data_IF_349517406205
#
_entry.id   IF_349517406205
#
_cell.length_a   1.000
_cell.length_b   1.000
_cell.length_c   1.000
_cell.angle_alpha   90.00
_cell.angle_beta   90.00
_cell.angle_gamma   90.00
#
_symmetry.space_group_name_H-M   'P 1'
#
loop_
_entity.id
_entity.type
_entity.pdbx_description
1 polymer ?
#
# COMPACT_ATOMS: atom_id res chain seq x y z
N UNK A 1 27.75 1.32 -18.56
CA UNK A 1 26.66 1.69 -18.61
C UNK A 1 26.16 0.89 -17.07
N UNK A 2 25.34 1.17 -16.54
CA UNK A 2 24.74 -0.26 -15.59
C UNK A 2 23.20 -0.44 -16.15
N UNK A 3 23.11 -1.66 -16.20
CA UNK A 3 21.61 -2.28 -16.66
C UNK A 3 20.48 -1.42 -15.11
N UNK A 4 19.54 -0.69 -16.14
CA UNK A 4 18.27 0.42 -15.17
C UNK A 4 17.50 -0.62 -14.56
N UNK A 5 17.78 -1.52 -13.31
CA UNK A 5 17.21 -2.43 -12.60
C UNK A 5 15.81 -1.88 -12.38
N UNK A 6 15.76 -0.73 -11.38
CA UNK A 6 15.06 -0.06 -10.47
C UNK A 6 13.61 0.57 -11.75
N UNK A 7 14.29 1.15 -12.86
CA UNK A 7 13.24 1.59 -13.77
C UNK A 7 12.59 0.71 -14.97
N UNK A 8 13.35 -0.62 -14.83
CA UNK A 8 12.72 -1.62 -15.30
C UNK A 8 11.43 -2.32 -14.12
N UNK A 9 11.79 -2.39 -13.42
CA UNK A 9 10.81 -3.12 -12.21
C UNK A 9 9.76 -2.35 -12.14
N UNK A 10 9.75 -0.70 -11.88
CA UNK A 10 8.95 0.07 -11.94
C UNK A 10 7.76 0.61 -13.15
N UNK A 11 8.39 0.46 -14.20
CA UNK A 11 7.72 0.32 -15.35
C UNK A 11 7.29 -0.88 -16.22
N UNK A 12 8.19 -1.73 -16.28
CA UNK A 12 7.18 -3.27 -16.75
C UNK A 12 6.40 -3.49 -16.26
N UNK A 13 5.49 -3.29 -15.21
CA UNK A 13 3.62 -3.26 -15.23
C UNK A 13 3.15 -2.59 -15.54
N UNK A 14 3.18 -1.27 -15.77
CA UNK A 14 2.50 -0.72 -16.78
C UNK A 14 2.53 -0.76 -18.42
N UNK A 15 4.06 -1.40 -18.49
CA UNK A 15 3.87 -1.68 -20.35
C UNK A 15 3.57 -2.94 -20.47
N UNK A 16 3.12 -3.92 -19.67
CA UNK A 16 2.32 -5.05 -19.22
C UNK A 16 0.73 -4.48 -19.15
N UNK A 17 0.50 -3.79 -18.65
CA UNK A 17 -0.95 -3.45 -18.22
C UNK A 17 -1.60 -2.98 -19.99
N UNK A 18 -0.56 -2.20 -20.50
CA UNK A 18 -1.06 -1.33 -21.94
C UNK A 18 -0.84 -2.74 -22.58
N UNK A 19 -0.06 -3.52 -22.72
CA UNK A 19 0.05 -4.68 -23.71
C UNK A 19 -1.45 -5.72 -23.04
N UNK A 20 -1.63 -5.63 -22.47
CA UNK A 20 -2.90 -6.49 -21.60
C UNK A 20 -4.52 -5.37 -22.37
N UNK A 21 -4.53 -4.58 -22.44
CA UNK A 21 -5.29 -3.73 -22.60
C UNK A 21 -5.43 -3.39 -24.35
N UNK A 22 -4.59 -3.69 -24.80
CA UNK A 22 -4.59 -3.98 -26.64
C UNK A 22 -5.20 -5.03 -26.68
N UNK A 23 -5.34 -6.41 -25.99
CA UNK A 23 -5.75 -7.62 -26.27
C UNK A 23 -7.21 -7.55 -26.42
N UNK A 24 -7.94 -8.31 -26.95
CA UNK A 24 -9.20 -8.44 -27.33
C UNK A 24 -10.40 -9.15 -26.29
N UNK A 25 -11.26 -8.58 -25.52
CA UNK A 25 -12.05 -8.47 -24.68
C UNK A 25 -12.32 -9.87 -24.62
N UNK A 26 -12.28 -10.80 -25.72
CA UNK A 26 -12.69 -11.75 -25.90
C UNK A 26 -11.90 -12.66 -25.21
N UNK A 27 -10.32 -12.45 -25.47
CA UNK A 27 -9.35 -13.18 -25.37
C UNK A 27 -8.88 -13.66 -24.28
N UNK A 28 -9.35 -13.83 -22.76
CA UNK A 28 -9.23 -13.81 -21.93
C UNK A 28 -8.28 -14.64 -21.46
N UNK A 29 -8.04 -15.86 -21.93
CA UNK A 29 -7.25 -16.67 -21.59
C UNK A 29 -5.39 -15.98 -21.98
N UNK A 30 -5.54 -15.31 -22.60
CA UNK A 30 -4.20 -14.50 -23.50
C UNK A 30 -3.69 -13.26 -22.87
N UNK A 31 -4.82 -12.73 -22.28
CA UNK A 31 -4.59 -11.41 -21.11
C UNK A 31 -4.47 -12.06 -19.88
N UNK A 32 -4.47 -13.10 -18.96
CA UNK A 32 -3.86 -13.84 -17.90
C UNK A 32 -2.88 -14.42 -18.40
N UNK A 33 -2.40 -15.08 -19.06
CA UNK A 33 -1.34 -15.74 -19.73
C UNK A 33 -0.24 -14.06 -19.83
N UNK A 34 -0.39 -13.29 -20.31
CA UNK A 34 0.40 -12.47 -20.14
C UNK A 34 0.65 -11.46 -18.94
N UNK A 35 -0.40 -11.64 -18.18
CA UNK A 35 -0.52 -10.88 -16.84
C UNK A 35 1.08 -12.10 -16.09
N UNK A 36 0.59 -12.88 -15.82
CA UNK A 36 1.02 -14.45 -15.42
C UNK A 36 2.62 -14.17 -15.52
N UNK A 37 3.33 -13.98 -17.30
CA UNK A 37 4.64 -13.83 -17.48
C UNK A 37 5.20 -12.78 -16.91
N UNK A 38 4.57 -11.21 -16.78
CA UNK A 38 5.07 -10.34 -16.52
C UNK A 38 5.08 -9.87 -15.22
N UNK A 39 4.15 -11.07 -14.26
CA UNK A 39 4.03 -10.48 -12.62
C UNK A 39 5.55 -11.65 -12.56
N UNK A 40 5.39 -12.99 -13.13
CA UNK A 40 6.86 -13.77 -12.79
C UNK A 40 8.18 -12.86 -13.48
N UNK A 41 8.17 -12.41 -14.20
CA UNK A 41 8.93 -11.41 -14.51
C UNK A 41 10.01 -10.20 -13.38
N UNK A 42 8.87 -9.45 -13.20
CA UNK A 42 8.90 -8.56 -12.07
C UNK A 42 9.33 -9.46 -10.62
N UNK A 43 8.69 -10.77 -10.17
CA UNK A 43 8.99 -11.05 -9.15
C UNK A 43 10.76 -11.35 -9.23
N UNK A 44 11.00 -11.95 -10.48
CA UNK A 44 12.36 -12.67 -10.62
C UNK A 44 13.34 -11.35 -10.83
N UNK A 45 13.29 -9.54 -11.04
CA UNK A 45 13.79 -9.49 -11.02
C UNK A 45 13.90 -8.50 -9.91
N UNK A 46 12.90 -8.51 -8.68
CA UNK A 46 13.09 -7.86 -7.84
C UNK A 46 13.26 -9.32 -6.59
N UNK A 47 13.43 -10.18 -6.92
CA UNK A 47 13.92 -11.12 -6.38
C UNK A 47 15.36 -10.72 -6.01
N UNK A 48 15.97 -10.57 -7.79
CA UNK A 48 17.39 -10.53 -8.30
C UNK A 48 17.88 -9.63 -7.25
N UNK A 49 17.17 -7.89 -7.49
CA UNK A 49 17.35 -6.92 -6.78
C UNK A 49 18.05 -7.10 -5.25
N UNK A 50 16.90 -7.68 -4.20
CA UNK A 50 17.19 -8.10 -2.66
C UNK A 50 18.78 -8.84 -2.70
N UNK A 51 18.50 -10.03 -3.64
CA UNK A 51 19.34 -10.77 -3.60
C UNK A 51 21.27 -10.21 -3.38
N UNK A 52 21.31 -9.18 -4.77
CA UNK A 52 22.35 -8.27 -4.91
C UNK A 52 22.84 -7.39 -4.13
N UNK A 53 21.92 -7.05 -3.11
CA UNK A 53 22.10 -5.85 -2.52
C UNK A 53 23.02 -5.87 -1.35
N UNK A 54 23.86 -5.41 -1.30
CA UNK A 54 25.02 -5.79 -0.17
C UNK A 54 24.29 -4.71 0.82
N UNK A 55 24.69 -6.19 2.00
CA UNK A 55 24.40 -5.57 3.39
C UNK A 55 26.05 -4.84 4.43
N UNK A 56 26.78 -5.03 4.11
CA UNK A 56 28.32 -4.90 4.39
C UNK A 56 28.30 -3.16 3.91
N UNK A 57 28.00 -2.27 2.67
CA UNK A 57 28.10 -1.20 2.41
C UNK A 57 26.98 -0.50 2.57
N UNK A 58 25.84 -0.80 2.89
CA UNK A 58 24.53 -0.31 3.28
C UNK A 58 24.10 1.18 2.56
N UNK A 59 23.10 1.44 3.05
CA UNK A 59 23.06 2.46 2.47
C UNK A 59 22.33 2.47 0.58
N UNK A 60 21.97 3.74 0.09
CA UNK A 60 21.52 3.86 -0.97
C UNK A 60 22.16 2.05 -2.03
N UNK A 61 21.54 1.73 -2.84
CA UNK A 61 22.03 1.26 -3.71
C UNK A 61 21.39 1.15 -5.28
N UNK A 62 21.72 0.85 -6.15
CA UNK A 62 21.13 0.55 -7.71
C UNK A 62 20.62 2.16 -7.88
N UNK A 63 20.79 3.45 -7.50
CA UNK A 63 21.10 4.26 -8.21
C UNK A 63 21.23 4.95 -9.33
N UNK A 64 19.72 5.69 -9.72
CA UNK A 64 19.58 5.85 -11.17
C UNK A 64 18.81 6.87 -11.03
N UNK A 65 19.44 8.24 -11.83
CA UNK A 65 19.08 9.37 -11.93
C UNK A 65 18.89 9.57 -13.12
N UNK A 66 17.77 10.14 -13.75
CA UNK A 66 17.35 10.97 -15.14
C UNK A 66 16.59 11.99 -14.73
N UNK A 67 16.77 13.69 -15.36
CA UNK A 67 16.38 15.29 -15.47
C UNK A 67 14.74 14.79 -16.19
N UNK A 68 13.48 14.68 -14.98
CA UNK A 68 12.68 14.73 -15.84
C UNK A 68 11.90 16.09 -15.97
N UNK A 69 11.81 17.39 -14.79
CA UNK A 69 11.37 18.55 -15.12
C UNK A 69 12.40 19.67 -14.53
N UNK A 70 13.12 19.70 -14.92
CA UNK A 70 14.69 20.28 -14.49
C UNK A 70 14.10 21.77 -13.93
N UNK A 71 13.11 22.83 -14.75
CA UNK A 71 12.74 24.13 -14.53
C UNK A 71 11.82 24.06 -13.15
N UNK A 72 11.64 23.05 -12.32
CA UNK A 72 10.84 22.81 -11.39
C UNK A 72 11.83 22.21 -10.16
N UNK A 73 12.89 21.25 -10.63
CA UNK A 73 13.93 20.12 -10.22
C UNK A 73 13.55 18.87 -9.58
N UNK A 74 12.64 18.76 -10.35
CA UNK A 74 12.07 17.22 -9.98
C UNK A 74 13.13 16.25 -11.04
N UNK A 75 13.25 15.09 -10.83
CA UNK A 75 14.34 14.17 -11.09
C UNK A 75 13.94 12.69 -10.92
N UNK A 76 13.36 11.65 -12.16
CA UNK A 76 13.78 10.45 -12.02
C UNK A 76 14.57 9.87 -11.11
N UNK A 77 14.30 10.22 -10.02
CA UNK A 77 15.92 9.64 -9.09
C UNK A 77 15.07 7.82 -8.56
N UNK A 78 15.86 7.02 -8.30
CA UNK A 78 15.39 5.56 -7.95
C UNK A 78 17.13 5.40 -6.95
N UNK A 79 16.52 4.79 -6.05
CA UNK A 79 17.21 4.13 -5.40
C UNK A 79 17.18 3.12 -4.29
N UNK A 80 17.39 2.23 -4.04
CA UNK A 80 16.76 0.97 -2.90
C UNK A 80 17.64 0.96 -1.68
N UNK A 81 17.73 1.09 -0.27
CA UNK A 81 18.20 0.80 0.79
C UNK A 81 17.21 -0.53 1.48
N UNK A 82 18.48 -1.24 2.65
CA UNK A 82 17.83 -2.20 3.09
C UNK A 82 16.46 -1.98 4.01
N UNK A 83 15.59 -1.08 3.83
CA UNK A 83 14.31 -1.13 4.08
C UNK A 83 13.14 -0.79 2.58
N UNK A 84 13.95 -0.75 1.37
CA UNK A 84 13.37 -0.55 0.53
C UNK A 84 13.06 -2.17 -0.31
N UNK A 85 14.28 -2.69 -0.37
CA UNK A 85 14.92 -3.67 -1.04
C UNK A 85 14.03 -5.10 -0.50
N UNK A 86 13.47 -5.19 0.99
CA UNK A 86 12.47 -6.19 1.16
C UNK A 86 11.49 -5.71 0.69
N UNK A 87 10.80 -4.56 0.78
CA UNK A 87 9.35 -3.68 -0.06
C UNK A 87 9.01 -4.19 -1.06
N UNK A 88 10.59 -4.19 -2.18
CA UNK A 88 10.17 -4.00 -3.89
C UNK A 88 10.10 -5.47 -3.58
N UNK A 89 10.93 -6.43 -3.12
CA UNK A 89 10.50 -7.70 -3.26
C UNK A 89 9.05 -8.16 -2.96
N UNK A 90 8.65 -7.80 -1.91
CA UNK A 90 7.47 -8.25 -1.60
C UNK A 90 6.36 -7.63 -2.57
N UNK A 91 6.29 -6.55 -2.81
CA UNK A 91 5.75 -6.40 -4.13
C UNK A 91 5.40 -7.06 -5.66
N UNK A 92 6.62 -8.00 -5.61
CA UNK A 92 6.75 -8.43 -6.45
C UNK A 92 6.11 -10.11 -6.24
N UNK A 93 6.28 -10.53 -5.05
CA UNK A 93 5.68 -11.51 -4.52
C UNK A 93 3.93 -11.25 -4.61
N UNK A 94 3.57 -10.36 -3.63
CA UNK A 94 1.84 -10.19 -4.00
C UNK A 94 1.62 -9.81 -5.12
N UNK A 95 1.93 -9.26 -6.18
CA UNK A 95 1.32 -9.03 -7.60
C UNK A 95 1.64 -10.59 -8.40
N UNK A 96 2.11 -11.11 -8.09
CA UNK A 96 2.40 -13.13 -8.47
C UNK A 96 1.59 -13.66 -7.70
N UNK A 97 1.55 -13.32 -6.75
CA UNK A 97 0.19 -14.73 -6.27
C UNK A 97 -0.97 -13.73 -6.06
N UNK A 98 -0.72 -12.38 -6.64
CA UNK A 98 -2.17 -11.88 -6.75
C UNK A 98 -2.72 -12.11 -8.06
N UNK A 99 -1.61 -12.33 -9.44
CA UNK A 99 -2.35 -12.91 -10.37
C UNK A 99 -2.94 -14.52 -10.50
N UNK A 100 -2.57 -15.20 -9.67
CA UNK A 100 -2.57 -16.33 -9.45
C UNK A 100 -3.82 -16.83 -9.09
N UNK A 101 -4.18 -16.27 -7.77
CA UNK A 101 -5.57 -16.06 -7.46
C UNK A 101 -6.82 -15.37 -7.79
N UNK A 102 -6.65 -14.76 -8.68
CA UNK A 102 -7.33 -13.95 -10.09
C UNK A 102 -7.42 -14.98 -11.16
N UNK A 103 -6.53 -15.57 -11.23
CA UNK A 103 -6.69 -16.18 -12.87
C UNK A 103 -8.20 -16.83 -13.02
N UNK A 104 -8.52 -17.48 -12.29
CA UNK A 104 -10.37 -17.98 -12.79
C UNK A 104 -10.62 -18.91 -12.97
N UNK A 105 -9.84 -20.36 -13.19
CA UNK A 105 -10.16 -21.15 -14.05
C UNK A 105 -10.02 -22.12 -12.90
N UNK A 106 -10.67 -22.42 -11.98
CA UNK A 106 -10.66 -24.44 -11.30
C UNK A 106 -11.88 -25.06 -11.32
N UNK A 107 -11.79 -25.21 -12.71
CA UNK A 107 -13.13 -26.40 -12.78
C UNK A 107 -15.13 -25.82 -12.16
N UNK A 108 -16.11 -26.68 -12.73
CA UNK A 108 -17.14 -26.51 -12.91
C UNK A 108 -18.26 -26.23 -11.17
N UNK A 109 -16.58 -26.29 -10.53
CA UNK A 109 -17.39 -26.68 -9.03
C UNK A 109 -16.62 -25.28 -7.97
N UNK A 110 -15.62 -24.85 -8.19
CA UNK A 110 -14.91 -23.68 -7.57
C UNK A 110 -14.74 -22.25 -8.69
N UNK A 111 -15.79 -21.50 -8.82
CA UNK A 111 -15.07 -20.21 -9.33
C UNK A 111 -14.59 -19.27 -8.54
N UNK A 112 -13.28 -19.37 -8.46
CA UNK A 112 -11.72 -18.91 -7.63
C UNK A 112 -11.37 -18.34 -8.86
N UNK A 113 -11.38 -17.15 -8.72
CA UNK A 113 -11.07 -15.84 -9.78
C UNK A 113 -12.36 -15.09 -10.78
N UNK A 114 -11.40 -13.80 -10.80
CA UNK A 114 -11.78 -12.64 -11.74
C UNK A 114 -12.48 -13.48 -13.09
N UNK A 115 -13.84 -13.35 -13.53
CA UNK A 115 -14.57 -13.26 -14.99
C UNK A 115 -14.97 -12.23 -15.52
N UNK A 116 -15.70 -11.91 -14.83
CA UNK A 116 -16.32 -10.57 -15.78
C UNK A 116 -14.58 -9.49 -15.68
N UNK A 117 -14.59 -9.20 -17.17
CA UNK A 117 -13.70 -8.14 -17.29
C UNK A 117 -12.29 -8.02 -16.87
N UNK A 118 -11.27 -9.44 -16.92
CA UNK A 118 -10.17 -10.04 -16.27
C UNK A 118 -8.91 -9.49 -16.78
N UNK A 119 -9.16 -8.80 -18.32
CA UNK A 119 -8.37 -7.62 -19.01
C UNK A 119 -8.30 -6.33 -18.79
N UNK A 120 -9.22 -5.83 -18.03
CA UNK A 120 -9.03 -4.63 -17.55
C UNK A 120 -8.71 -4.30 -15.72
N UNK A 121 -9.26 -6.03 -14.95
CA UNK A 121 -8.71 -5.83 -13.80
C UNK A 121 -7.11 -6.55 -13.60
N UNK A 122 -6.72 -6.73 -14.18
CA UNK A 122 -5.25 -7.22 -14.48
C UNK A 122 -4.31 -5.99 -15.06
N UNK A 123 -5.21 -4.94 -15.82
CA UNK A 123 -4.48 -3.69 -16.02
C UNK A 123 -4.27 -3.01 -15.18
N UNK A 124 -5.77 -2.70 -14.42
CA UNK A 124 -5.27 -1.97 -13.24
C UNK A 124 -4.90 -2.89 -12.05
N UNK A 125 -4.52 -3.51 -11.69
CA UNK A 125 -3.77 -4.36 -10.86
C UNK A 125 -2.47 -4.14 -11.44
N UNK A 126 -2.42 -3.74 -12.61
CA UNK A 126 -0.63 -3.88 -12.67
C UNK A 126 -0.15 -2.93 -12.18
N UNK A 127 -1.21 -1.23 -12.84
CA UNK A 127 -0.60 0.01 -12.87
C UNK A 127 -0.68 0.38 -11.25
N UNK A 128 -1.32 -0.48 -10.25
CA UNK A 128 -1.62 -0.09 -8.92
C UNK A 128 0.11 -0.69 -8.04
N UNK A 129 0.61 -1.94 -8.80
CA UNK A 129 2.03 -2.15 -8.38
C UNK A 129 2.76 -1.61 -9.39
N UNK A 130 2.89 -0.89 -9.82
CA UNK A 130 3.94 0.12 -10.72
C UNK A 130 4.09 0.95 -9.78
N UNK A 131 2.66 1.80 -9.30
CA UNK A 131 2.51 2.75 -8.14
C UNK A 131 3.51 2.56 -6.93
N UNK A 132 3.40 1.07 -6.27
CA UNK A 132 3.62 0.61 -5.33
C UNK A 132 5.52 0.46 -5.36
N UNK A 133 5.59 -0.28 -6.73
CA UNK A 133 7.56 0.03 -6.76
C UNK A 133 7.89 0.71 -7.31
N UNK A 134 7.18 2.25 -7.49
CA UNK A 134 7.77 3.54 -7.23
C UNK A 134 7.60 4.09 -6.41
N UNK A 135 6.90 4.12 -5.34
CA UNK A 135 7.32 4.29 -3.72
C UNK A 135 8.37 4.29 -3.46
N UNK A 136 8.54 2.60 -3.38
CA UNK A 136 9.51 2.13 -2.43
C UNK A 136 10.71 2.54 -2.88
N UNK A 137 11.37 2.64 -4.19
CA UNK A 137 12.14 2.80 -5.14
C UNK A 137 12.59 4.28 -4.90
N UNK A 138 11.51 5.71 -4.99
CA UNK A 138 11.85 6.95 -5.34
C UNK A 138 12.97 7.61 -4.08
N UNK A 139 13.51 8.40 -4.21
CA UNK A 139 14.45 9.02 -4.11
C UNK A 139 14.19 10.68 -4.05
N UNK A 140 13.15 11.05 -5.33
CA UNK A 140 12.58 12.18 -5.19
C UNK A 140 11.16 12.32 -4.28
N UNK A 141 10.90 13.44 -3.47
CA UNK A 141 9.55 13.99 -3.05
C UNK A 141 8.54 14.05 -4.15
N UNK A 142 8.79 14.35 -5.20
CA UNK A 142 7.50 14.29 -6.40
C UNK A 142 7.31 12.97 -6.67
N UNK A 143 8.17 12.48 -7.36
CA UNK A 143 8.25 10.88 -7.58
C UNK A 143 7.34 10.36 -6.67
N UNK A 144 8.35 9.90 -5.35
CA UNK A 144 7.47 9.74 -4.42
C UNK A 144 5.55 9.68 -4.05
N UNK A 145 5.40 10.80 -4.22
CA UNK A 145 4.17 11.28 -4.37
C UNK A 145 3.11 11.10 -5.49
N UNK A 146 3.76 11.31 -6.97
CA UNK A 146 3.27 10.76 -7.70
C UNK A 146 2.82 9.51 -7.99
N UNK A 147 3.75 8.44 -7.65
CA UNK A 147 3.61 6.84 -7.75
C UNK A 147 2.87 6.62 -6.87
N UNK A 148 3.01 7.38 -5.72
CA UNK A 148 1.48 7.20 -4.52
C UNK A 148 0.31 6.87 -4.92
N UNK A 149 0.02 8.24 -5.51
CA UNK A 149 -1.21 8.78 -6.12
C UNK A 149 -1.70 7.74 -7.24
N UNK A 150 -0.84 7.42 -7.98
CA UNK A 150 -0.85 6.18 -9.28
C UNK A 150 -0.93 4.72 -8.51
N UNK A 151 -1.31 4.69 -7.00
CA UNK A 151 -1.34 3.65 -6.41
C UNK A 151 -3.12 3.25 -5.68
N UNK A 152 -3.26 4.75 -5.28
CA UNK A 152 -4.29 5.28 -4.80
C UNK A 152 -5.53 4.92 -5.64
N UNK A 153 -5.31 5.35 -7.30
CA UNK A 153 -6.07 5.55 -7.81
C UNK A 153 -6.86 3.91 -8.47
N UNK A 154 -6.28 3.06 -9.36
CA UNK A 154 -6.40 2.00 -9.49
C UNK A 154 -7.24 0.78 -8.17
N UNK A 155 -6.89 1.14 -7.50
CA UNK A 155 -7.27 1.02 -5.83
C UNK A 155 -8.55 0.59 -6.03
N UNK A 156 -9.03 2.05 -6.15
CA UNK A 156 -10.61 2.68 -6.15
C UNK A 156 -11.49 1.65 -6.96
N UNK A 157 -10.88 1.72 -8.55
CA UNK A 157 -11.35 1.38 -9.27
C UNK A 157 -11.62 -0.29 -8.77
N UNK A 158 -10.61 -1.14 -8.83
CA UNK A 158 -10.46 -2.18 -8.46
C UNK A 158 -11.59 -3.14 -7.35
N UNK A 159 -12.45 -1.85 -6.52
CA UNK A 159 -12.93 -2.24 -5.19
C UNK A 159 -13.99 -1.88 -5.72
N UNK A 160 -14.27 -1.07 -6.53
CA UNK A 160 -16.41 -0.49 -6.98
C UNK A 160 -16.44 -1.50 -8.16
N UNK A 161 -15.49 -1.88 -9.27
CA UNK A 161 -15.47 -2.55 -10.43
C UNK A 161 -15.92 -4.07 -9.58
N UNK A 162 -14.74 -4.55 -8.85
CA UNK A 162 -14.94 -6.03 -8.99
C UNK A 162 -15.10 -6.36 -7.47
N UNK A 163 -15.26 -5.29 -5.96
CA UNK A 163 -15.34 -5.74 -5.17
C UNK A 163 -17.07 -6.25 -4.55
N UNK A 164 -17.27 -6.63 -3.48
CA UNK A 164 -18.27 -7.34 -3.24
C UNK A 164 -19.70 -6.23 -2.77
N UNK A 165 -20.53 -7.18 -3.73
CA UNK A 165 -21.46 -6.10 -4.65
C UNK A 165 -22.36 -5.23 -3.69
N UNK A 166 -22.77 -5.88 -2.34
CA UNK A 166 -23.32 -4.66 -0.96
C UNK A 166 -22.75 -3.75 -0.50
N UNK A 167 -21.19 -3.79 -0.50
CA UNK A 167 -20.57 -2.77 0.11
C UNK A 167 -19.49 -2.16 -0.58
N UNK A 168 -19.24 -2.63 -1.70
CA UNK A 168 -18.36 -1.80 -2.61
C UNK A 168 -17.99 -0.56 -2.89
N UNK A 169 -19.19 0.14 -3.00
CA UNK A 169 -19.56 1.28 -3.28
C UNK A 169 -19.05 2.74 -2.33
N UNK A 170 -19.53 2.08 -0.90
CA UNK A 170 -19.18 2.62 0.19
C UNK A 170 -17.78 2.33 0.67
N UNK A 171 -17.59 1.50 0.66
CA UNK A 171 -15.93 1.10 0.93
C UNK A 171 -14.82 1.95 0.35
N UNK A 172 -15.48 2.07 -1.21
CA UNK A 172 -14.46 2.41 -2.53
C UNK A 172 -14.22 3.79 -2.00
N UNK A 173 -15.90 4.39 -1.78
CA UNK A 173 -15.77 5.78 -1.85
C UNK A 173 -14.80 6.38 0.09
N UNK A 174 -15.07 5.93 1.29
CA UNK A 174 -14.54 6.10 2.33
C UNK A 174 -12.94 5.66 2.05
N UNK A 175 -12.64 5.10 1.86
CA UNK A 175 -10.85 4.60 1.76
C UNK A 175 -10.79 6.05 0.28
N UNK A 176 -11.34 6.19 -0.47
CA UNK A 176 -10.58 6.53 -1.29
C UNK A 176 -10.70 8.95 -0.76
N UNK A 177 -11.94 8.65 -0.51
CA UNK A 177 -11.80 10.13 0.39
C UNK A 177 -10.69 10.31 1.48
N UNK A 178 -10.60 9.53 2.52
CA UNK A 178 -9.29 9.20 3.32
C UNK A 178 -8.26 9.33 2.91
N UNK A 179 -8.01 8.78 1.45
CA UNK A 179 -6.18 8.78 1.39
C UNK A 179 -6.43 10.18 0.28
N UNK A 180 -6.99 10.32 -0.09
CA UNK A 180 -7.14 11.64 -1.09
C UNK A 180 -6.97 12.73 0.35
N UNK A 181 -8.04 13.14 1.46
CA UNK A 181 -7.43 14.45 1.72
C UNK A 181 -5.77 14.00 2.74
N UNK A 182 -5.74 12.53 2.90
CA UNK A 182 -4.01 12.54 3.65
C UNK A 182 -3.36 12.83 2.61
N UNK A 183 -3.18 12.60 1.53
CA UNK A 183 -2.52 12.63 0.15
C UNK A 183 -2.15 14.38 0.09
N UNK A 184 -3.24 14.99 0.43
CA UNK A 184 -3.27 16.75 0.00
C UNK A 184 -2.41 16.90 1.00
N UNK A 185 -3.01 16.71 2.44
CA UNK A 185 -2.60 17.14 3.65
C UNK A 185 -0.78 17.27 3.34
N UNK A 186 -0.63 15.83 2.88
CA UNK A 186 1.03 15.52 2.98
C UNK A 186 1.73 16.53 1.72
N UNK A 187 1.00 16.81 0.52
CA UNK A 187 1.50 17.06 -0.89
C UNK A 187 1.75 18.77 -0.05
N UNK A 188 1.02 19.72 0.51
CA UNK A 188 0.87 21.01 1.05
C UNK A 188 2.00 21.00 1.79
N UNK A 189 2.55 19.96 2.75
CA UNK A 189 3.75 19.61 3.39
C UNK A 189 5.12 19.67 2.98
N UNK A 190 4.93 19.18 1.62
CA UNK A 190 5.78 18.45 0.49
C UNK A 190 6.14 20.04 -0.60
N UNK A 191 5.16 20.67 -0.49
CA UNK A 191 5.58 21.94 -1.38
C UNK A 191 5.90 23.12 -0.55
N UNK A 192 5.36 23.15 1.18
CA UNK A 192 6.29 23.68 1.74
C UNK A 192 7.75 23.34 2.35
N UNK A 193 7.90 22.50 2.35
CA UNK A 193 9.64 22.05 2.03
C UNK A 193 10.56 22.57 0.89
N UNK A 194 9.87 22.41 0.17
CA UNK A 194 10.70 22.60 -1.64
C UNK A 194 10.83 24.51 -1.70
N UNK A 195 10.10 24.81 -0.99
CA UNK A 195 10.02 26.39 -0.73
C UNK A 195 10.62 26.88 -0.26
N UNK A 196 11.06 26.35 1.36
CA UNK A 196 12.08 26.39 2.46
C UNK A 196 12.88 26.20 1.94
N UNK A 197 13.28 24.88 1.76
CA UNK A 197 14.64 24.28 1.06
C UNK A 197 15.40 24.95 -0.24
N UNK A 198 14.45 25.53 -0.88
CA UNK A 198 15.01 26.49 -2.23
C UNK A 198 15.27 28.10 -1.15
N UNK A 199 14.42 28.69 -0.47
CA UNK A 199 15.31 29.47 0.61
C UNK A 199 16.83 29.73 0.98
N UNK A 200 16.80 28.62 1.49
CA UNK A 200 17.99 28.02 2.69
C UNK A 200 18.99 27.85 1.72
N UNK A 201 19.07 26.85 1.04
CA UNK A 201 19.92 26.34 -0.63
C UNK A 201 20.38 27.38 -1.80
N UNK A 202 19.29 28.12 -2.31
CA UNK A 202 19.64 28.35 -3.76
C UNK A 202 19.29 27.42 -4.64
N UNK A 203 18.61 26.09 -4.11
CA UNK A 203 18.22 24.89 -5.17
C UNK A 203 17.02 24.62 -4.91
N UNK A 204 16.11 24.73 -5.35
CA UNK A 204 14.71 24.08 -5.68
C UNK A 204 15.35 22.98 -6.02
N UNK A 205 14.99 21.72 -5.32
CA UNK A 205 14.67 20.67 -5.70
C UNK A 205 13.49 19.91 -4.66
N UNK A 206 13.12 18.73 -5.68
CA UNK A 206 12.78 17.40 -4.92
C UNK A 206 13.38 16.13 -4.69
N UNK A 207 14.52 16.39 -4.62
CA UNK A 207 15.23 15.15 -4.53
C UNK A 207 15.50 15.17 -2.84
N UNK A 208 15.06 13.92 -2.53
CA UNK A 208 14.76 13.62 -0.93
C UNK A 208 16.58 14.02 -0.17
N UNK A 209 17.80 13.56 -0.78
CA UNK A 209 19.13 13.58 -0.06
C UNK A 209 19.64 14.89 0.00
N UNK A 210 19.18 15.46 -0.69
CA UNK A 210 19.19 17.08 -0.88
C UNK A 210 18.96 17.80 0.18
N UNK A 211 17.29 17.45 0.21
CA UNK A 211 16.13 17.90 0.90
C UNK A 211 16.62 17.48 2.64
N UNK A 212 16.90 16.44 3.01
CA UNK A 212 17.44 16.30 4.11
C UNK A 212 18.88 16.82 4.61
N UNK A 213 19.51 17.92 3.73
CA UNK A 213 20.37 18.98 4.08
C UNK A 213 20.00 20.26 4.15
N UNK A 214 18.81 19.93 3.55
CA UNK A 214 18.53 21.91 3.43
C UNK A 214 18.30 22.48 4.57
N UNK A 215 18.59 22.41 5.75
CA UNK A 215 18.54 22.76 7.11
C UNK A 215 17.75 23.63 7.18
N UNK A 216 16.35 22.52 7.28
CA UNK A 216 14.72 23.36 8.08
C UNK A 216 15.22 23.86 9.64
N UNK A 217 14.49 24.48 10.00
CA UNK A 217 14.70 25.83 11.20
C UNK A 217 13.58 24.42 12.22
N UNK A 218 13.40 24.70 13.16
CA UNK A 218 12.87 23.40 14.61
C UNK A 218 11.14 24.32 14.45
N UNK A 219 11.51 25.52 14.32
CA UNK A 219 10.42 25.52 14.33
C UNK A 219 8.93 25.46 13.12
N UNK A 220 9.65 25.89 11.73
CA UNK A 220 9.32 24.66 10.92
C UNK A 220 8.83 23.26 10.42
N UNK A 221 10.13 22.69 11.10
CA UNK A 221 9.85 21.37 11.52
C UNK A 221 8.91 20.85 12.42
N UNK A 222 8.35 21.46 13.65
CA UNK A 222 7.53 21.50 14.61
C UNK A 222 6.39 22.02 14.25
N UNK A 223 5.63 22.76 13.12
CA UNK A 223 4.59 22.91 12.28
C UNK A 223 4.23 21.86 11.29
N UNK A 224 5.14 21.44 11.09
CA UNK A 224 4.90 20.81 9.40
C UNK A 224 5.23 19.38 9.67
N UNK A 225 5.73 18.80 10.72
CA UNK A 225 5.92 17.42 11.00
C UNK A 225 4.67 16.36 10.98
N UNK A 226 3.56 17.15 11.89
CA UNK A 226 2.34 16.00 11.73
C UNK A 226 1.47 16.24 10.78
N UNK A 227 1.24 17.48 9.71
CA UNK A 227 0.68 17.22 8.71
C UNK A 227 1.09 16.34 7.59
N UNK A 228 2.71 16.54 7.20
CA UNK A 228 3.31 15.56 6.75
C UNK A 228 3.12 14.02 6.77
N UNK A 229 3.45 14.11 8.08
CA UNK A 229 3.16 12.44 8.94
C UNK A 229 2.30 12.35 8.93
N UNK A 230 1.13 12.70 9.39
CA UNK A 230 -0.41 12.15 9.57
C UNK A 230 -0.77 12.08 7.55
N UNK A 231 -0.61 12.77 7.33
CA UNK A 231 -1.52 12.43 5.50
C UNK A 231 -0.49 11.64 4.80
N UNK A 232 0.43 10.99 5.08
CA UNK A 232 1.38 9.93 4.66
C UNK A 232 0.41 8.75 5.29
N UNK A 233 0.39 8.77 6.77
CA UNK A 233 0.19 7.85 7.63
C UNK A 233 -1.22 7.00 7.59
N UNK A 234 -2.06 8.25 7.02
CA UNK A 234 -3.38 7.60 6.66
C UNK A 234 -3.77 6.42 6.21
N UNK A 235 -2.79 6.51 5.15
CA UNK A 235 -2.51 4.88 4.06
C UNK A 235 -2.38 3.71 5.23
N UNK A 236 -1.41 4.42 6.18
CA UNK A 236 -0.92 3.17 6.80
C UNK A 236 -1.95 2.53 7.74
N UNK A 237 -3.10 2.92 8.04
CA UNK A 237 -4.23 3.33 8.78
C UNK A 237 -3.54 3.07 10.57
N UNK A 238 -3.38 4.69 10.45
CA UNK A 238 -2.71 4.88 11.98
C UNK A 238 -3.96 5.02 12.60
N UNK A 239 -3.82 5.05 13.94
CA UNK A 239 -4.91 5.89 15.08
C UNK A 239 -5.08 7.38 14.94
N UNK A 240 -6.46 8.30 14.72
CA UNK A 240 -7.25 7.68 14.80
C UNK A 240 -8.30 7.19 13.05
N UNK A 241 -7.40 7.84 11.81
CA UNK A 241 -7.56 7.71 10.55
C UNK A 241 -7.65 6.29 10.18
N UNK A 242 -7.74 5.16 11.28
CA UNK A 242 -7.84 4.09 10.53
C UNK A 242 -8.59 3.17 10.26
N UNK A 243 -10.54 3.75 10.42
CA UNK A 243 -11.56 2.94 10.09
C UNK A 243 -12.08 2.83 8.40
N UNK A 244 -11.06 3.39 7.64
CA UNK A 244 -11.83 3.09 6.32
C UNK A 244 -10.92 1.92 5.59
N UNK A 245 -9.66 1.50 6.53
CA UNK A 245 -9.28 -0.06 6.18
C UNK A 245 -9.82 -1.07 6.01
N UNK A 246 -10.66 -1.56 7.41
CA UNK A 246 -11.23 -2.79 8.04
C UNK A 246 -12.26 -2.84 6.51
N UNK A 247 -12.97 -1.75 6.56
CA UNK A 247 -14.35 -2.27 5.12
C UNK A 247 -13.43 -1.70 3.60
N UNK A 248 -12.27 -1.73 3.76
CA UNK A 248 -11.68 -1.61 2.10
C UNK A 248 -11.74 -2.99 2.14
N UNK A 249 -11.11 -3.62 3.45
CA UNK A 249 -10.49 -5.26 3.16
C UNK A 249 -11.60 -5.73 2.86
N UNK A 250 -13.06 -6.13 3.57
CA UNK A 250 -13.55 -7.05 3.21
C UNK A 250 -14.78 -6.62 1.64
N UNK A 251 -14.20 -5.17 1.81
CA UNK A 251 -15.02 -5.05 0.00
C UNK A 251 -14.26 -5.43 -1.23
N UNK A 252 -13.19 -5.61 -0.60
CA UNK A 252 -12.10 -5.76 -1.70
C UNK A 252 -11.92 -7.16 -2.03
N UNK A 253 -11.91 -7.61 -3.82
CA UNK A 253 -11.27 -8.72 -4.41
C UNK A 253 -10.17 -9.17 -4.07
N UNK A 254 -10.21 -10.55 -3.96
CA UNK A 254 -8.70 -11.36 -2.88
C UNK A 254 -7.49 -10.51 -3.09
N UNK A 255 -7.16 -10.56 -4.47
CA UNK A 255 -5.72 -10.15 -4.74
C UNK A 255 -5.76 -8.59 -4.46
N UNK A 256 -6.66 -7.73 -4.48
CA UNK A 256 -6.53 -6.26 -4.06
C UNK A 256 -6.56 -6.11 -2.42
N UNK A 257 -7.73 -7.52 -2.20
CA UNK A 257 -7.02 -6.96 -0.43
C UNK A 257 -5.43 -7.50 0.22
N UNK A 258 -4.75 -8.86 -0.78
CA UNK A 258 -3.73 -8.84 -0.51
C UNK A 258 -2.36 -7.89 -1.06
N UNK A 259 -3.03 -7.12 -2.13
CA UNK A 259 -2.13 -5.74 -2.18
C UNK A 259 -2.43 -4.01 -1.44
N UNK A 260 -3.80 -4.70 -0.59
CA UNK A 260 -3.99 -3.53 0.09
C UNK A 260 -2.91 -3.98 2.01
N UNK A 261 -3.16 -5.63 2.35
CA UNK A 261 -2.75 -5.65 3.53
C UNK A 261 -1.11 -5.88 3.43
N UNK A 262 -0.68 -6.36 2.12
CA UNK A 262 0.93 -6.37 1.75
C UNK A 262 1.84 -5.77 1.43
N UNK A 263 1.46 -4.68 0.66
CA UNK A 263 2.02 -3.28 0.86
C UNK A 263 1.96 -2.23 0.60
N UNK A 264 0.53 -1.65 0.50
CA UNK A 264 -0.16 -0.74 0.38
C UNK A 264 -0.12 0.31 1.78
N UNK A 265 -0.51 -0.43 2.83
CA UNK A 265 -0.42 -0.06 4.64
C UNK A 265 1.17 0.33 4.74
N UNK A 266 2.23 -0.96 3.59
CA UNK A 266 3.06 -0.60 4.14
C UNK A 266 3.79 0.53 3.52
N UNK A 267 3.03 1.02 2.56
CA UNK A 267 3.63 2.44 1.58
C UNK A 267 3.87 3.64 2.24
N UNK A 268 2.47 3.81 3.58
CA UNK A 268 1.80 5.39 4.25
C UNK A 268 2.81 4.88 4.79
N UNK A 269 3.20 3.70 5.68
CA UNK A 269 4.08 4.33 6.54
C UNK A 269 5.46 4.26 6.51
N UNK A 270 6.17 3.84 5.12
CA UNK A 270 7.05 4.18 4.71
C UNK A 270 7.46 5.41 3.87
N UNK A 271 5.93 6.50 3.03
CA UNK A 271 6.18 7.40 3.05
C UNK A 271 6.66 8.51 4.00
N UNK A 272 5.65 7.97 5.23
CA UNK A 272 5.87 8.75 6.45
C UNK A 272 7.11 8.80 7.34
N UNK A 273 7.78 7.73 7.17
CA UNK A 273 9.36 7.61 7.66
C UNK A 273 10.01 8.17 6.60
N UNK A 274 10.27 8.61 5.87
CA UNK A 274 10.68 8.89 4.09
C UNK A 274 10.89 10.14 4.62
N UNK A 275 9.87 11.13 4.75
CA UNK A 275 9.52 12.09 4.57
C UNK A 275 9.77 12.89 5.78
N UNK A 276 8.12 12.03 6.39
CA UNK A 276 8.03 12.98 7.85
C UNK A 276 9.19 12.70 8.99
N UNK A 277 9.85 11.54 8.94
CA UNK A 277 10.48 11.24 10.72
C UNK A 277 12.31 11.46 9.62
N UNK A 278 12.83 11.34 8.22
CA UNK A 278 13.78 11.56 7.84
C UNK A 278 14.16 13.20 7.39
N UNK A 279 12.93 13.81 6.95
CA UNK A 279 13.37 15.41 6.20
C UNK A 279 12.95 15.78 7.43
N UNK A 280 12.22 15.92 8.66
CA UNK A 280 12.06 16.38 9.54
C UNK A 280 12.32 15.93 11.72
N UNK A 281 13.73 15.38 11.78
CA UNK A 281 14.04 14.82 12.72
C UNK A 281 13.73 15.24 13.63
N UNK A 282 13.65 16.73 13.77
CA UNK A 282 13.42 17.63 15.29
C UNK A 282 11.81 17.57 15.82
N UNK A 283 11.13 17.84 14.68
CA UNK A 283 9.76 17.67 14.57
C UNK A 283 9.10 16.25 15.13
N UNK A 284 10.00 15.25 14.52
CA UNK A 284 9.45 13.94 14.95
C UNK A 284 10.09 13.65 16.78
N UNK A 285 11.08 14.14 17.35
CA UNK A 285 11.45 14.04 18.65
C UNK A 285 10.13 14.82 19.08
N UNK A 286 10.30 16.16 18.65
CA UNK A 286 9.21 17.16 19.64
C UNK A 286 7.60 16.51 19.57
N UNK A 287 7.27 15.40 18.78
CA UNK A 287 6.02 15.13 18.45
C UNK A 287 6.06 13.53 18.37
N UNK A 288 7.07 12.83 19.02
CA UNK A 288 6.97 11.37 19.10
C UNK A 288 6.10 11.27 20.53
N UNK A 289 5.96 11.55 21.47
CA UNK A 289 4.36 11.59 22.13
C UNK A 289 3.38 11.43 21.51
N UNK A 290 3.30 12.20 20.33
CA UNK A 290 1.49 11.93 19.99
C UNK A 290 1.71 10.63 19.30
N UNK A 291 3.26 10.19 18.06
CA UNK A 291 3.59 8.76 17.70
C UNK A 291 3.00 8.04 18.48
N UNK A 292 3.87 7.45 19.41
CA UNK A 292 3.25 6.56 20.44
C UNK A 292 2.23 6.31 20.73
N UNK A 293 1.52 7.39 21.24
CA UNK A 293 0.68 7.95 21.41
C UNK A 293 -0.64 6.73 20.66
N UNK A 294 -0.96 7.20 19.16
CA UNK A 294 -1.45 6.81 18.05
C UNK A 294 -1.35 5.20 18.12
N UNK A 295 0.29 5.57 18.20
CA UNK A 295 0.50 3.79 17.64
C UNK A 295 0.00 2.42 19.28
N UNK A 296 0.13 3.15 20.24
CA UNK A 296 -0.18 2.35 21.32
C UNK A 296 -1.62 2.22 21.17
N UNK A 297 -2.48 3.17 21.04
CA UNK A 297 -4.16 3.11 21.02
C UNK A 297 -4.23 2.20 20.10
N UNK A 298 -3.62 2.20 18.80
CA UNK A 298 -3.65 1.67 17.56
C UNK A 298 -3.64 -0.20 17.94
N UNK A 299 -2.51 -0.25 18.86
CA UNK A 299 -2.27 -1.69 18.91
C UNK A 299 -3.55 -2.48 20.08
N UNK A 300 -3.97 -1.36 21.02
CA UNK A 300 -4.63 -1.64 22.14
C UNK A 300 -6.52 -2.17 21.45
N UNK A 301 -6.43 -0.42 20.89
CA UNK A 301 -8.09 -1.01 20.74
C UNK A 301 -7.86 -1.65 19.15
N UNK A 302 -7.15 -1.59 18.30
CA UNK A 302 -7.20 -2.62 16.94
C UNK A 302 -7.46 -4.33 18.06
N UNK A 303 -6.80 -4.38 18.87
CA UNK A 303 -6.98 -6.29 19.03
C UNK A 303 -8.13 -6.45 19.82
N UNK A 304 -8.76 -5.28 20.77
CA UNK A 304 -10.07 -5.56 21.07
C UNK A 304 -11.19 -5.59 19.88
N UNK A 305 -11.11 -4.64 19.13
CA UNK A 305 -12.10 -5.12 18.21
C UNK A 305 -11.95 -6.46 17.16
N UNK A 306 -10.95 -6.81 17.28
CA UNK A 306 -10.75 -8.01 16.20
C UNK A 306 -11.17 -9.43 17.21
N UNK A 307 -11.15 -9.11 18.53
CA UNK A 307 -11.39 -9.84 19.35
C UNK A 307 -13.09 -10.53 19.29
N UNK A 308 -14.00 -8.80 19.05
CA UNK A 308 -15.14 -8.57 19.25
C UNK A 308 -16.01 -9.32 17.98
N UNK A 309 -14.85 -9.19 16.86
CA UNK A 309 -15.21 -9.48 14.88
C UNK A 309 -15.96 -10.84 15.31
N UNK A 310 -17.01 -11.56 14.76
CA UNK A 310 -17.24 -12.88 14.10
C UNK A 310 -17.21 -12.97 12.48
N UNK A 311 -17.10 -12.11 11.72
CA UNK A 311 -16.68 -11.76 10.30
C UNK A 311 -14.98 -12.08 9.96
N UNK A 312 -14.63 -12.98 9.59
CA UNK A 312 -12.81 -13.60 9.12
C UNK A 312 -11.80 -12.33 8.71
N UNK A 313 -12.78 -11.63 7.51
CA UNK A 313 -12.56 -10.72 6.78
C UNK A 313 -12.43 -9.10 8.04
N UNK A 314 -13.28 -8.98 8.42
CA UNK A 314 -12.99 -8.13 9.02
C UNK A 314 -11.74 -8.28 10.57
N UNK A 315 -12.05 -9.03 11.23
CA UNK A 315 -11.03 -9.90 12.56
C UNK A 315 -9.74 -9.58 11.30
N UNK A 316 -9.13 -10.13 10.10
CA UNK A 316 -7.91 -9.84 9.37
C UNK A 316 -7.65 -8.56 9.10
N UNK A 317 -8.65 -7.36 8.74
CA UNK A 317 -8.76 -6.34 8.54
C UNK A 317 -8.02 -5.41 9.74
N UNK A 318 -9.10 -5.80 11.17
CA UNK A 318 -8.12 -5.28 11.77
C UNK A 318 -7.24 -5.55 12.54
N UNK A 319 -6.60 -6.80 12.04
CA UNK A 319 -5.37 -7.70 12.69
C UNK A 319 -4.12 -6.91 12.03
N UNK A 320 -4.14 -6.71 10.85
CA UNK A 320 -3.81 -5.76 10.04
C UNK A 320 -2.86 -4.39 10.99
N UNK A 321 -3.91 -4.02 11.72
CA UNK A 321 -3.95 -2.52 12.20
C UNK A 321 -3.34 -2.74 13.32
N UNK A 322 -3.12 -3.37 14.24
CA UNK A 322 -2.81 -3.64 15.72
C UNK A 322 -1.38 -3.95 15.15
N UNK A 323 -0.88 -4.57 14.73
CA UNK A 323 0.67 -5.65 14.35
C UNK A 323 1.66 -4.46 13.99
N UNK A 324 1.09 -2.99 13.09
CA UNK A 324 1.96 -2.42 12.89
C UNK A 324 1.88 -1.20 13.51
N UNK A 325 1.61 -1.08 14.63
CA UNK A 325 2.14 0.12 15.95
C UNK A 325 2.81 -0.38 17.22
N UNK A 326 3.87 -1.78 16.40
CA UNK A 326 5.04 -2.12 17.54
C UNK A 326 5.90 -1.23 17.54
N UNK A 327 5.86 -0.10 17.99
CA UNK A 327 7.68 0.91 17.63
C UNK A 327 8.49 0.55 18.50
N UNK A 328 10.15 0.29 17.89
CA UNK A 328 11.07 -0.45 18.24
C UNK A 328 11.21 0.66 19.60
N UNK A 329 11.46 0.43 21.15
CA UNK A 329 12.26 0.97 22.29
C UNK A 329 13.68 0.49 21.67
N UNK A 330 14.05 1.94 21.73
CA UNK A 330 15.73 2.09 21.32
C UNK A 330 16.04 2.61 22.87
N UNK A 331 17.25 2.32 23.66
CA UNK A 331 18.74 1.89 23.16
C UNK A 331 19.32 0.74 23.49
N UNK A 332 19.79 0.19 21.79
CA UNK A 332 20.61 -1.05 22.00
C UNK A 332 20.63 -2.19 21.10
N UNK A 333 19.87 -2.45 20.26
CA UNK A 333 19.78 -3.58 19.44
C UNK A 333 19.11 -3.05 18.11
N UNK A 334 19.76 -3.78 17.12
CA UNK A 334 19.30 -3.51 15.62
C UNK A 334 18.18 -5.11 15.55
N UNK A 335 17.14 -5.05 16.11
CA UNK A 335 16.42 -5.80 15.43
C UNK A 335 15.29 -5.49 14.43
N UNK A 336 15.05 -6.25 13.07
CA UNK A 336 14.69 -5.82 11.92
C UNK A 336 13.27 -5.55 12.04
N UNK A 337 12.18 -4.31 12.26
CA UNK A 337 11.17 -4.06 12.52
C UNK A 337 9.81 -4.52 11.24
N UNK A 338 10.11 -4.82 10.15
CA UNK A 338 9.07 -5.40 9.26
C UNK A 338 9.31 -7.21 9.11
N UNK A 339 9.64 -7.89 10.44
CA UNK A 339 9.72 -9.29 10.33
C UNK A 339 8.82 -10.19 10.69
N UNK A 340 7.60 -9.88 10.90
CA UNK A 340 6.26 -9.99 11.47
C UNK A 340 5.88 -11.29 10.51
N UNK A 341 6.03 -12.36 10.43
CA UNK A 341 5.51 -13.37 10.00
C UNK A 341 4.32 -14.03 10.77
N UNK A 342 3.08 -14.25 9.61
CA UNK A 342 2.34 -15.18 10.15
C UNK A 342 2.38 -15.85 10.86
N UNK A 343 2.24 -16.07 12.03
CA UNK A 343 2.77 -17.51 12.93
C UNK A 343 1.16 -18.45 12.70
N UNK A 344 0.72 -18.98 11.57
CA UNK A 344 -0.34 -19.72 11.53
C UNK A 344 0.23 -20.97 11.93
N UNK A 345 0.30 -20.92 13.78
CA UNK A 345 0.42 -22.37 14.33
C UNK A 345 -0.98 -22.57 15.37
N UNK A 346 -1.56 -23.59 15.71
CA UNK A 346 -2.84 -23.74 16.62
C UNK A 346 -3.96 -22.64 16.99
N UNK A 347 -5.02 -22.85 15.85
CA UNK A 347 -6.18 -22.55 16.38
C UNK A 347 -6.74 -24.45 16.13
N UNK A 348 -6.37 -25.44 17.02
CA UNK A 348 -7.09 -26.67 16.91
C UNK A 348 -8.84 -26.13 17.65
N UNK A 349 -9.95 -26.45 16.82
CA UNK A 349 -11.36 -26.32 16.62
C UNK A 349 -11.73 -27.43 17.14
N UNK A 350 -12.67 -27.72 18.89
CA UNK A 350 -13.08 -29.10 18.83
C UNK A 350 -14.63 -28.77 17.72
N UNK A 351 -14.78 -30.18 17.33
CA UNK A 351 -15.66 -30.72 16.47
C UNK A 351 -17.11 -30.48 17.20
N UNK A 352 -17.58 -29.70 16.90
CA UNK A 352 -19.05 -29.60 17.23
C UNK A 352 -19.81 -29.80 15.80
N UNK A 353 -20.19 -31.17 16.29
CA UNK A 353 -21.39 -31.97 15.18
C UNK A 353 -22.90 -31.02 15.40
N UNK A 354 -23.26 -30.76 14.02
CA UNK A 354 -24.24 -30.67 13.45
C UNK A 354 -25.56 -30.87 14.73
N UNK A 355 -26.23 -30.37 14.79
CA UNK A 355 -27.73 -30.13 15.42
C UNK A 355 -28.65 -29.71 14.18
N UNK A 356 -29.40 -30.64 13.37
CA UNK A 356 -30.58 -30.03 12.73
C UNK A 356 -31.38 -29.91 13.62
N UNK A 357 -32.20 -28.60 13.78
CA UNK A 357 -33.17 -28.15 14.20
C UNK A 357 -33.55 -27.22 13.31
N UNK A 358 -34.59 -27.66 13.12
CA UNK A 358 -35.70 -27.50 11.83
C UNK A 358 -36.40 -25.81 11.95
N UNK A 359 -36.20 -24.84 11.46
CA UNK A 359 -36.71 -23.59 11.57
C UNK A 359 -37.31 -23.44 9.85
N UNK A 360 -38.91 -23.12 9.33
CA UNK A 360 -39.47 -23.32 8.21
C UNK A 360 -39.45 -21.60 8.70
N UNK A 361 -39.44 -21.17 7.32
CA UNK A 361 -39.81 -19.46 7.58
C UNK A 361 -41.15 -19.23 7.06
N UNK A 362 -41.86 -18.99 8.02
CA UNK A 362 -43.47 -18.70 7.89
C UNK A 362 -43.95 -16.91 6.94
N UNK A 363 -44.39 -17.77 5.86
CA UNK A 363 -45.11 -16.58 5.15
C UNK A 363 -46.17 -15.68 5.96
N UNK A 364 -46.31 -14.33 6.03
CA UNK A 364 -47.90 -13.76 6.03
C UNK A 364 -47.31 -12.76 4.91
N UNK A 365 -48.64 -13.22 4.38
CA UNK A 365 -49.58 -12.46 3.87
C UNK A 365 -50.08 -11.49 4.55
N UNK A 366 -50.59 -10.27 4.56
CA UNK A 366 -51.64 -9.45 4.45
C UNK A 366 -51.91 -8.71 3.39
N UNK A 367 -52.79 -8.91 2.66
CA UNK A 367 -53.52 -7.62 1.86
C UNK A 367 -54.59 -7.12 2.30
N UNK A 368 -54.94 -5.50 2.35
CA UNK A 368 -55.71 -4.53 1.75
C UNK A 368 -56.51 -4.20 2.97
N UNK A 369 -56.52 -2.48 3.20
CA UNK A 369 -58.28 -1.83 2.91
C UNK A 369 -57.82 -0.40 3.52
N UNK A 370 -58.43 0.08 2.43
CA UNK A 370 -59.13 1.65 2.61
C UNK A 370 -58.81 2.85 2.75
N UNK A 371 -58.73 3.82 1.67
CA UNK A 371 -59.30 5.37 1.43
C UNK A 371 -57.83 5.75 1.21
#
# INVERSE_FOLDING_TARGET
MNFPVLSIIVFSPIVAAMVILLIPAERKTEARGVALAAAIFALLLSLWAYLSYDKAAAGYQFMEQYNWLPQLGVSLHFGVDGISAPLVLLTGVVMFTGVLISWGDFGEHVSAGIQDRPREFFAFLFILASGVFGVFASLDLFMLFFFFEIAVFPMYLLIVIWGWDKTREYAAMKLTLYLFIGSVVALVGALAMYWVAGQNTGVYTFDLLQLEKAGFSASFQNLWFLPVFFGFAVLGGIWPFHNWSPDGHVAAPTAVSMFHAGVLMKLGAFAALRVGIMLLPEGAKYWSWVIMLSAGIAIVYGAFIAFVQTDLKYMIGFSSVWFRGRVPNLPGRVENPMAGGCDCQHFHYPDRRVRDDGYQPRILRQDAGKI
#
